data_IF_022444284271
#
_entry.id   IF_022444284271
#
_cell.length_a   1.000
_cell.length_b   1.000
_cell.length_c   1.000
_cell.angle_alpha   90.00
_cell.angle_beta   90.00
_cell.angle_gamma   90.00
#
_symmetry.space_group_name_H-M   'P 1'
#
loop_
_entity.id
_entity.type
_entity.pdbx_description
1 polymer ?
#
# COMPACT_ATOMS: atom_id res chain seq x y z
N UNK A 1 11.52 -29.54 2.28
CA UNK A 1 10.43 -30.34 2.17
C UNK A 1 9.57 -30.36 0.61
N UNK A 2 9.93 -30.86 -0.29
CA UNK A 2 8.74 -30.62 -1.71
C UNK A 2 7.51 -30.82 -1.09
N UNK A 3 6.22 -29.93 -1.39
CA UNK A 3 4.78 -30.08 -0.77
C UNK A 3 4.90 -31.50 -1.94
N UNK A 4 3.84 -31.94 -1.38
CA UNK A 4 3.56 -33.36 -2.67
C UNK A 4 2.90 -32.86 -3.35
N UNK A 5 2.93 -32.60 -4.85
CA UNK A 5 2.06 -32.39 -5.98
C UNK A 5 0.98 -33.64 -5.96
N UNK A 6 -0.30 -32.87 -4.96
CA UNK A 6 -1.52 -33.11 -5.11
C UNK A 6 -1.63 -32.71 -6.22
N UNK A 7 -2.34 -33.93 -7.31
CA UNK A 7 -2.93 -33.35 -8.55
C UNK A 7 -4.01 -32.60 -8.26
N UNK A 8 -4.27 -30.73 -8.65
CA UNK A 8 -5.20 -30.16 -8.30
C UNK A 8 -6.95 -31.49 -9.23
N UNK A 9 -7.93 -31.29 -8.32
CA UNK A 9 -8.49 -32.47 -9.03
C UNK A 9 -9.47 -31.78 -10.40
N UNK A 10 -10.00 -32.42 -10.91
CA UNK A 10 -10.84 -31.64 -12.32
C UNK A 10 -11.34 -30.21 -11.74
N UNK A 11 -10.47 -28.95 -12.52
CA UNK A 11 -11.25 -27.88 -11.88
C UNK A 11 -11.77 -27.60 -12.85
N UNK A 12 -13.48 -27.71 -12.44
CA UNK A 12 -14.65 -27.59 -13.22
C UNK A 12 -14.88 -25.98 -13.28
N UNK A 13 -14.52 -25.60 -14.73
CA UNK A 13 -14.49 -24.52 -15.75
C UNK A 13 -16.23 -23.70 -15.00
N UNK A 14 -15.78 -22.42 -14.29
CA UNK A 14 -17.37 -21.69 -13.77
C UNK A 14 -17.67 -21.49 -15.11
N UNK A 15 -18.99 -21.58 -15.26
CA UNK A 15 -19.98 -21.56 -16.71
C UNK A 15 -20.60 -20.29 -16.11
N UNK A 16 -21.07 -19.54 -17.61
CA UNK A 16 -21.91 -18.36 -17.56
C UNK A 16 -21.76 -17.27 -15.90
N UNK A 17 -20.89 -16.52 -15.93
CA UNK A 17 -19.89 -15.63 -15.15
C UNK A 17 -21.45 -14.46 -15.33
N UNK A 18 -21.61 -13.99 -14.18
CA UNK A 18 -22.36 -12.59 -14.07
C UNK A 18 -20.77 -11.07 -14.70
N UNK A 19 -21.56 -10.64 -15.87
CA UNK A 19 -20.47 -9.59 -16.25
C UNK A 19 -20.44 -8.13 -15.57
N UNK A 20 -19.97 -7.85 -14.91
CA UNK A 20 -19.89 -6.22 -14.65
C UNK A 20 -19.18 -5.32 -15.30
N UNK A 21 -20.05 -4.59 -15.96
CA UNK A 21 -18.47 -3.38 -16.94
C UNK A 21 -18.85 -2.08 -16.02
N UNK A 22 -17.99 -1.34 -15.68
CA UNK A 22 -17.58 -0.14 -15.24
C UNK A 22 -16.95 0.81 -15.61
N UNK A 23 -17.14 2.06 -16.14
CA UNK A 23 -16.14 3.34 -16.48
C UNK A 23 -15.88 4.35 -15.98
N UNK A 24 -14.25 4.33 -15.19
CA UNK A 24 -14.04 5.78 -14.49
C UNK A 24 -13.00 6.48 -15.28
N UNK A 25 -12.83 7.36 -14.59
CA UNK A 25 -11.67 7.86 -15.24
C UNK A 25 -10.30 7.39 -14.28
N UNK A 26 -9.61 7.37 -13.50
CA UNK A 26 -8.69 6.85 -12.90
C UNK A 26 -9.13 5.42 -12.11
N UNK A 27 -8.53 4.25 -12.27
CA UNK A 27 -8.93 3.01 -11.19
C UNK A 27 -6.92 2.72 -10.92
N UNK A 28 -7.60 2.13 -9.68
CA UNK A 28 -6.34 1.71 -8.84
C UNK A 28 -6.47 0.72 -8.37
N UNK A 29 -5.44 -0.20 -8.81
CA UNK A 29 -5.14 -1.71 -8.62
C UNK A 29 -4.27 -2.52 -7.38
N UNK A 30 -4.76 -2.80 -6.54
CA UNK A 30 -4.29 -3.06 -5.55
C UNK A 30 -5.05 -2.28 -4.19
N UNK A 31 -4.76 -3.60 -3.14
CA UNK A 31 -5.40 -2.32 -1.89
C UNK A 31 -4.54 -2.04 -0.44
N UNK A 32 -3.03 -2.12 -1.19
CA UNK A 32 -1.53 -1.93 -0.13
C UNK A 32 -1.31 -0.59 0.10
N UNK A 33 -0.66 -0.07 0.76
CA UNK A 33 -0.01 0.99 1.33
C UNK A 33 -0.26 2.14 0.64
N UNK A 34 0.38 1.50 -0.94
CA UNK A 34 1.22 2.50 -2.14
C UNK A 34 -0.57 2.83 -2.52
N UNK A 35 -1.53 2.03 -2.70
CA UNK A 35 -2.71 1.99 -3.29
C UNK A 35 -3.18 2.91 -2.52
N UNK A 36 -3.33 2.85 -1.09
CA UNK A 36 -4.05 3.59 -0.05
C UNK A 36 -3.86 5.04 -0.09
N UNK A 37 -2.61 5.00 -0.38
CA UNK A 37 -2.11 6.56 -0.52
C UNK A 37 -2.42 7.13 -1.54
N UNK A 38 -2.07 6.62 -2.93
CA UNK A 38 -3.33 6.84 -4.22
C UNK A 38 -4.33 7.65 -4.46
N UNK A 39 -4.78 6.81 -3.26
CA UNK A 39 -6.69 7.20 -3.58
C UNK A 39 -6.57 8.52 -2.25
N UNK A 40 -5.92 8.30 -1.83
CA UNK A 40 -5.93 9.80 -0.55
C UNK A 40 -5.27 11.03 -1.19
N UNK A 41 -4.30 10.80 -1.61
CA UNK A 41 -3.69 12.04 -2.96
C UNK A 41 -4.42 11.83 -4.28
N UNK A 42 -4.62 11.32 -5.12
CA UNK A 42 -6.03 11.88 -5.93
C UNK A 42 -7.19 12.42 -5.78
N UNK A 43 -7.91 12.05 -4.54
CA UNK A 43 -9.06 12.62 -4.07
C UNK A 43 -8.74 14.45 -3.98
N UNK A 44 -7.48 14.83 -3.63
CA UNK A 44 -6.74 16.12 -3.94
C UNK A 44 -6.62 16.95 -4.94
N UNK A 45 -6.23 16.27 -6.08
CA UNK A 45 -5.85 16.85 -7.20
C UNK A 45 -6.49 16.21 -8.32
N UNK A 46 -7.74 15.30 -8.36
CA UNK A 46 -8.86 15.01 -9.26
C UNK A 46 -9.49 16.13 -9.55
N UNK A 47 -10.03 16.64 -10.68
CA UNK A 47 -10.83 17.83 -11.12
C UNK A 47 -12.62 16.88 -10.49
N UNK A 48 -13.23 18.35 -10.12
CA UNK A 48 -14.57 18.23 -10.01
C UNK A 48 -14.95 17.38 -11.45
N UNK A 49 -16.08 15.90 -11.09
CA UNK A 49 -17.00 15.30 -12.17
C UNK A 49 -15.99 14.40 -11.83
N UNK A 50 -14.69 13.80 -12.09
CA UNK A 50 -13.70 13.31 -12.48
C UNK A 50 -14.08 11.59 -11.35
N UNK A 51 -14.34 10.70 -11.84
CA UNK A 51 -14.59 8.89 -10.96
C UNK A 51 -13.05 8.47 -10.77
N UNK A 52 -13.54 7.77 -9.50
CA UNK A 52 -12.33 7.06 -9.17
C UNK A 52 -12.66 5.80 -8.34
N UNK A 53 -12.26 4.49 -9.11
CA UNK A 53 -12.42 2.99 -8.37
C UNK A 53 -10.89 2.25 -8.29
N UNK A 54 -11.07 1.99 -6.38
CA UNK A 54 -9.86 1.20 -6.56
C UNK A 54 -10.41 -0.40 -6.23
N UNK A 55 -9.85 -1.26 -6.40
CA UNK A 55 -9.92 -2.45 -6.54
C UNK A 55 -8.66 -3.51 -5.73
N UNK A 56 -9.28 -4.19 -4.87
CA UNK A 56 -8.33 -5.02 -4.18
C UNK A 56 -8.50 -6.64 -3.99
N UNK A 57 -7.92 -7.68 -4.07
CA UNK A 57 -8.42 -8.79 -4.19
C UNK A 57 -8.95 -9.41 -2.79
N UNK A 58 -8.07 -8.66 -1.49
CA UNK A 58 -8.84 -8.80 -0.31
C UNK A 58 -9.41 -7.97 0.30
N UNK A 59 -9.27 -8.12 1.69
CA UNK A 59 -9.73 -6.83 2.16
C UNK A 59 -8.93 -5.58 2.54
N UNK A 60 -9.04 -3.93 2.08
CA UNK A 60 -7.98 -3.22 2.42
C UNK A 60 -7.36 -3.10 3.59
N UNK A 61 -7.81 -3.55 4.99
CA UNK A 61 -7.94 -3.46 5.94
C UNK A 61 -6.48 -4.21 6.32
N UNK A 62 -6.78 -5.64 5.84
CA UNK A 62 -5.82 -6.94 6.33
C UNK A 62 -4.97 -6.68 4.64
N UNK A 63 -4.60 -6.01 3.53
CA UNK A 63 -4.07 -5.95 2.35
C UNK A 63 -2.77 -5.21 2.62
N UNK A 64 -1.86 -6.55 1.68
CA UNK A 64 -0.58 -5.99 1.50
C UNK A 64 0.61 -6.37 2.61
N UNK A 65 2.00 -6.08 2.27
CA UNK A 65 2.68 -6.53 3.28
C UNK A 65 2.57 -5.62 4.98
N UNK A 66 2.58 -4.81 4.94
CA UNK A 66 2.10 -3.90 5.70
C UNK A 66 1.62 -4.26 6.66
N UNK A 67 0.17 -4.88 6.82
CA UNK A 67 -0.69 -5.70 7.41
C UNK A 67 -0.19 -6.85 7.72
N UNK A 68 0.63 -7.26 7.23
CA UNK A 68 1.28 -8.87 7.90
C UNK A 68 2.50 -8.81 8.88
N UNK A 69 2.33 -7.87 10.03
CA UNK A 69 3.51 -7.63 11.12
C UNK A 69 4.17 -6.70 10.33
N UNK A 70 4.23 -5.32 9.56
CA UNK A 70 5.18 -4.05 9.78
C UNK A 70 5.20 -3.49 11.28
N UNK A 71 6.60 -3.72 11.48
CA UNK A 71 6.54 -2.72 12.93
C UNK A 71 7.32 -1.55 13.29
N UNK A 72 7.79 -1.11 11.32
CA UNK A 72 8.83 0.08 11.58
C UNK A 72 7.82 0.99 10.49
N UNK A 73 8.39 2.01 10.60
CA UNK A 73 8.45 2.95 9.10
C UNK A 73 9.84 3.17 8.77
N UNK A 74 10.38 3.08 8.05
CA UNK A 74 12.21 3.80 7.42
C UNK A 74 12.20 5.10 7.10
N UNK A 75 12.39 5.89 7.67
CA UNK A 75 12.08 7.89 7.85
C UNK A 75 14.32 7.96 8.27
N UNK A 76 13.99 9.22 8.00
CA UNK A 76 14.89 10.12 8.53
C UNK A 76 14.17 11.02 10.08
N UNK A 77 15.19 11.17 10.55
CA UNK A 77 15.27 12.17 12.14
C UNK A 77 15.69 13.33 12.18
N UNK A 78 15.58 14.61 13.23
CA UNK A 78 16.29 15.70 13.61
C UNK A 78 16.64 16.15 12.20
N UNK A 79 18.34 16.63 12.76
CA UNK A 79 18.82 17.39 11.65
C UNK A 79 19.72 16.35 10.57
N UNK A 80 19.13 15.11 10.17
CA UNK A 80 19.54 14.82 8.86
C UNK A 80 19.02 15.07 7.84
N UNK A 81 20.09 14.96 6.05
CA UNK A 81 19.56 15.46 5.41
C UNK A 81 18.98 14.01 4.20
N UNK A 82 18.19 14.38 3.28
CA UNK A 82 17.60 13.56 2.10
C UNK A 82 19.29 12.80 1.75
N UNK A 83 20.40 13.08 1.81
CA UNK A 83 21.57 12.74 1.42
C UNK A 83 22.29 11.54 2.03
N UNK A 84 21.68 11.89 3.48
CA UNK A 84 22.28 10.86 4.97
C UNK A 84 21.10 9.74 4.89
N UNK A 85 19.99 10.08 4.16
CA UNK A 85 19.10 9.26 4.04
C UNK A 85 19.76 7.53 2.71
N UNK A 86 19.80 8.60 1.56
CA UNK A 86 20.59 8.13 0.64
C UNK A 86 22.00 6.38 1.10
N UNK A 87 22.98 7.62 1.86
CA UNK A 87 24.11 7.15 2.40
C UNK A 87 23.88 5.81 3.15
N UNK A 88 22.41 5.90 4.17
CA UNK A 88 21.84 4.67 4.69
C UNK A 88 21.59 3.53 4.39
N UNK A 89 20.80 3.88 2.90
CA UNK A 89 19.85 2.80 2.32
C UNK A 89 21.29 2.29 1.51
N UNK A 90 22.33 3.34 0.96
CA UNK A 90 23.11 2.32 0.49
C UNK A 90 24.14 1.63 1.00
N UNK A 91 24.00 1.73 2.02
CA UNK A 91 24.92 1.15 3.36
C UNK A 91 24.26 -0.31 3.52
N UNK A 92 23.02 -0.09 3.72
CA UNK A 92 22.08 -1.41 4.19
C UNK A 92 21.96 -2.36 3.23
N UNK A 93 22.03 -1.76 1.88
CA UNK A 93 21.71 -2.64 0.70
C UNK A 93 23.08 -2.83 0.10
N UNK A 94 24.31 -2.91 0.62
CA UNK A 94 25.47 -3.05 -0.07
C UNK A 94 25.53 -2.72 -1.55
N UNK A 95 24.84 -1.63 -1.71
CA UNK A 95 25.55 -0.50 -2.99
C UNK A 95 24.34 -0.91 -3.84
N UNK A 96 23.61 -1.92 -3.86
CA UNK A 96 22.28 -2.06 -5.04
C UNK A 96 21.21 -1.69 -4.73
N UNK A 97 21.37 -0.38 -5.20
CA UNK A 97 20.37 1.09 -4.89
C UNK A 97 20.29 1.78 -6.03
N UNK A 98 19.34 2.34 -6.84
CA UNK A 98 19.26 3.55 -7.54
C UNK A 98 19.05 4.85 -6.63
N UNK A 99 20.31 5.62 -6.12
CA UNK A 99 20.82 6.50 -5.31
C UNK A 99 19.55 7.64 -5.71
N UNK A 100 19.59 8.18 -6.80
CA UNK A 100 18.57 8.99 -7.45
C UNK A 100 17.45 8.90 -6.75
N UNK A 101 16.98 7.87 -7.09
CA UNK A 101 15.28 7.63 -6.54
C UNK A 101 15.44 7.39 -5.16
N UNK A 102 16.23 7.05 -4.52
CA UNK A 102 16.40 6.65 -2.99
C UNK A 102 16.38 8.59 -2.30
N UNK A 103 17.29 9.52 -3.28
CA UNK A 103 17.29 11.17 -2.95
C UNK A 103 16.45 11.24 -3.04
N UNK A 104 15.12 10.62 -3.75
CA UNK A 104 13.52 11.49 -4.09
C UNK A 104 12.83 11.25 -3.21
N UNK A 105 12.76 9.79 -2.82
CA UNK A 105 12.17 9.32 -1.76
C UNK A 105 12.78 10.24 -0.52
N UNK A 106 14.06 10.42 -0.19
CA UNK A 106 14.39 10.82 0.86
C UNK A 106 13.78 12.78 1.39
N UNK A 107 13.63 13.35 -0.02
CA UNK A 107 12.85 14.50 -0.34
C UNK A 107 11.29 14.36 0.50
N UNK A 108 10.77 13.59 0.31
CA UNK A 108 9.52 13.38 1.05
C UNK A 108 9.21 12.56 1.92
N UNK A 109 10.20 11.92 2.54
CA UNK A 109 9.85 10.51 3.77
C UNK A 109 9.09 11.83 4.87
N UNK A 110 9.71 12.65 5.03
CA UNK A 110 8.94 13.58 6.20
C UNK A 110 7.35 13.75 6.18
N UNK A 111 7.05 14.32 5.01
CA UNK A 111 6.19 14.78 4.66
C UNK A 111 4.96 13.54 4.45
N UNK A 112 5.26 12.30 4.53
CA UNK A 112 4.44 11.48 4.17
C UNK A 112 4.25 10.98 5.11
N UNK A 113 5.53 11.11 6.64
CA UNK A 113 5.09 10.55 7.85
C UNK A 113 4.16 11.31 8.60
N UNK A 114 3.83 12.67 7.98
CA UNK A 114 3.10 13.85 8.63
C UNK A 114 1.93 13.48 8.58
N UNK A 115 1.19 12.71 7.20
CA UNK A 115 0.36 12.36 6.78
C UNK A 115 -0.20 11.61 8.11
N UNK A 116 0.34 10.40 8.38
CA UNK A 116 0.02 9.56 9.55
C UNK A 116 -0.59 10.12 10.68
N UNK A 117 -0.11 10.97 11.22
CA UNK A 117 -1.07 12.25 12.05
C UNK A 117 -2.22 12.52 12.19
N UNK A 118 -2.26 13.25 10.17
CA UNK A 118 -3.17 13.59 10.00
C UNK A 118 -4.54 12.56 10.10
N UNK A 119 -4.38 11.07 9.35
CA UNK A 119 -5.15 10.18 9.24
C UNK A 119 -5.32 9.28 10.79
N UNK A 120 -4.65 10.51 12.14
CA UNK A 120 -4.89 9.85 13.20
C UNK A 120 -4.42 8.79 13.83
N UNK A 121 -3.15 8.02 13.31
CA UNK A 121 -1.99 7.08 13.60
C UNK A 121 -0.62 8.20 14.47
N UNK A 122 -0.79 8.37 16.22
CA UNK A 122 -0.01 9.19 16.38
C UNK A 122 1.71 8.62 16.42
N UNK A 123 2.19 9.40 15.44
CA UNK A 123 3.71 8.88 15.00
C UNK A 123 4.65 9.84 15.81
N UNK A 124 4.24 10.96 16.14
CA UNK A 124 4.85 11.48 17.24
C UNK A 124 4.16 11.91 18.44
N UNK A 125 4.96 11.71 19.59
CA UNK A 125 4.31 12.31 20.89
C UNK A 125 5.20 13.30 21.14
N UNK A 126 4.32 14.14 21.83
CA UNK A 126 5.24 14.89 22.45
C UNK A 126 5.06 14.96 24.20
N UNK A 127 6.14 15.02 24.88
CA UNK A 127 5.79 15.23 26.26
C UNK A 127 5.05 16.57 26.93
N UNK A 128 4.14 16.41 28.25
CA UNK A 128 3.18 17.86 28.60
C UNK A 128 4.12 18.79 28.40
N UNK A 129 5.38 18.57 28.86
CA UNK A 129 6.49 20.00 28.19
C UNK A 129 6.85 20.18 26.68
N UNK A 130 6.42 19.48 26.14
CA UNK A 130 6.47 19.97 24.94
C UNK A 130 7.59 19.02 23.92
N UNK A 131 8.29 18.80 24.28
CA UNK A 131 9.88 18.05 24.17
C UNK A 131 8.87 16.29 23.17
N UNK A 132 9.55 15.87 22.19
CA UNK A 132 9.35 14.75 21.40
C UNK A 132 10.21 14.00 22.39
N UNK A 133 9.03 12.89 22.67
CA UNK A 133 9.56 11.51 23.49
C UNK A 133 10.26 11.17 22.52
N UNK A 134 11.81 11.52 22.75
CA UNK A 134 12.88 10.54 22.23
C UNK A 134 12.73 8.91 23.05
N UNK A 135 12.82 8.19 22.10
CA UNK A 135 12.39 6.84 22.74
C UNK A 135 13.68 6.24 23.74
N UNK A 136 12.89 6.40 25.21
CA UNK A 136 13.88 5.89 26.15
C UNK A 136 14.47 4.39 26.13
N UNK A 137 15.58 4.29 25.87
CA UNK A 137 16.09 2.93 26.09
C UNK A 137 15.51 2.06 26.52
N UNK A 138 14.63 1.32 26.07
CA UNK A 138 13.98 -0.05 26.77
C UNK A 138 12.30 0.40 26.68
N UNK A 139 11.70 1.43 26.53
CA UNK A 139 10.53 1.27 26.14
C UNK A 139 9.60 0.21 24.89
N UNK A 140 9.51 -0.45 24.48
CA UNK A 140 8.65 -1.55 24.12
C UNK A 140 7.85 -1.01 24.11
N UNK A 141 6.67 -0.98 22.78
CA UNK A 141 6.03 -0.58 22.46
C UNK A 141 4.55 -0.94 23.60
N UNK A 142 4.45 -0.01 24.63
CA UNK A 142 3.35 -0.11 25.47
C UNK A 142 1.68 -0.74 24.79
N UNK A 143 1.58 -1.65 24.89
CA UNK A 143 -0.37 -1.21 24.54
C UNK A 143 -1.08 -0.12 25.45
N UNK A 144 -1.26 0.91 24.91
CA UNK A 144 -1.89 1.57 25.94
C UNK A 144 -3.30 1.75 25.74
N UNK A 145 -4.53 1.70 26.46
CA UNK A 145 -5.54 1.84 25.91
C UNK A 145 -6.45 2.46 24.91
N UNK A 146 -6.15 1.53 23.92
CA UNK A 146 -6.53 2.36 22.43
C UNK A 146 -5.36 2.27 20.89
N UNK A 147 -4.56 1.51 21.57
CA UNK A 147 -3.37 1.03 20.76
C UNK A 147 -2.29 1.21 21.25
N UNK A 148 -1.35 0.79 19.55
CA UNK A 148 0.16 1.19 20.13
C UNK A 148 0.52 2.30 19.77
N UNK A 149 1.52 2.76 20.40
CA UNK A 149 2.02 4.42 19.83
C UNK A 149 3.45 4.08 19.44
N UNK A 150 3.55 4.64 18.23
CA UNK A 150 4.87 4.90 17.59
C UNK A 150 6.25 5.33 18.60
N UNK A 151 7.04 4.20 19.19
CA UNK A 151 8.10 5.04 19.84
C UNK A 151 9.59 5.22 18.38
N UNK A 152 9.88 6.31 18.36
CA UNK A 152 11.08 6.43 18.05
C UNK A 152 12.21 5.77 18.03
N UNK A 153 13.12 4.84 17.93
CA UNK A 153 14.08 4.08 18.09
C UNK A 153 15.54 4.28 17.77
N UNK A 154 15.21 5.72 16.61
CA UNK A 154 16.62 5.95 16.20
C UNK A 154 16.54 7.37 15.09
N UNK A 155 17.37 7.57 13.95
CA UNK A 155 17.87 8.61 13.78
C UNK A 155 16.93 7.78 12.28
N UNK A 156 16.67 6.61 12.42
CA UNK A 156 16.45 6.34 11.19
C UNK A 156 14.98 4.96 10.77
N UNK A 157 14.13 5.05 12.07
CA UNK A 157 13.12 4.43 12.14
C UNK A 157 12.02 5.00 13.15
N UNK A 158 10.80 4.70 13.01
CA UNK A 158 9.60 4.91 13.53
C UNK A 158 9.32 3.79 14.04
N UNK A 159 9.36 3.21 15.32
CA UNK A 159 8.28 1.68 15.49
C UNK A 159 6.89 2.30 15.46
N UNK A 160 6.14 1.23 15.12
CA UNK A 160 4.64 0.98 14.89
C UNK A 160 4.18 -0.17 15.22
N UNK A 161 2.55 -0.05 15.67
CA UNK A 161 1.91 -1.20 14.96
C UNK A 161 1.48 -1.46 14.13
N UNK A 162 1.20 -2.57 13.28
CA UNK A 162 1.74 -2.77 11.86
C UNK A 162 -0.16 -3.41 12.04
N UNK A 163 -0.65 -3.78 12.93
CA UNK A 163 -2.08 -4.41 12.82
C UNK A 163 -2.65 -2.71 12.79
N UNK A 164 -2.72 -2.12 13.92
CA UNK A 164 -3.60 -0.69 14.21
C UNK A 164 -2.99 0.32 12.54
N UNK A 165 -2.18 0.52 12.31
CA UNK A 165 -1.76 0.72 11.09
C UNK A 165 -1.82 1.10 10.00
N UNK A 166 -2.11 -0.26 9.44
CA UNK A 166 -3.19 -0.14 8.54
C UNK A 166 -4.73 -0.48 7.96
N UNK A 167 -4.85 -0.73 9.16
CA UNK A 167 -6.59 -0.31 9.46
C UNK A 167 -6.76 1.62 9.16
N UNK A 168 -5.87 2.15 9.81
CA UNK A 168 -6.37 3.74 9.52
C UNK A 168 -5.99 3.84 8.05
N UNK A 169 -4.52 3.58 7.70
CA UNK A 169 -4.55 4.27 6.54
C UNK A 169 -5.63 3.69 5.41
N UNK A 170 -6.16 2.15 5.47
CA UNK A 170 -7.44 1.41 4.89
C UNK A 170 -8.65 2.49 4.95
N UNK A 171 -9.02 2.97 6.14
CA UNK A 171 -9.82 4.25 6.59
C UNK A 171 -9.69 5.39 5.76
N UNK A 172 -8.26 5.76 5.78
CA UNK A 172 -8.14 7.46 5.28
C UNK A 172 -8.34 7.06 3.52
N UNK A 173 -7.91 6.33 3.28
CA UNK A 173 -8.33 5.66 1.65
C UNK A 173 -9.76 5.88 1.65
N UNK A 174 -10.27 5.02 2.30
CA UNK A 174 -11.88 4.86 1.86
C UNK A 174 -12.90 5.97 1.97
N UNK A 175 -12.45 6.56 3.32
CA UNK A 175 -13.22 8.09 3.79
C UNK A 175 -13.19 9.19 2.17
N UNK A 176 -11.67 9.06 2.12
CA UNK A 176 -11.32 9.71 0.91
C UNK A 176 -11.59 9.90 -0.55
N UNK A 177 -12.16 8.88 -1.01
CA UNK A 177 -12.79 8.63 -2.46
C UNK A 177 -14.48 7.85 -2.50
N UNK A 178 -14.62 7.61 -0.80
CA UNK A 178 -15.87 6.91 -0.79
C UNK A 178 -15.80 5.72 -0.73
N UNK A 179 -16.64 4.79 0.33
CA UNK A 179 -17.01 3.16 0.27
C UNK A 179 -17.43 2.63 -0.98
N UNK A 180 -17.73 3.57 -1.63
CA UNK A 180 -18.95 2.86 -2.55
C UNK A 180 -17.97 2.75 -3.91
N UNK A 181 -16.45 3.55 -3.89
CA UNK A 181 -15.68 3.46 -5.33
C UNK A 181 -14.24 2.68 -4.47
N UNK A 182 -14.86 1.41 -3.62
CA UNK A 182 -13.66 0.51 -3.00
C UNK A 182 -14.33 -1.11 -3.74
N UNK A 183 -13.93 -1.94 -4.52
CA UNK A 183 -14.13 -2.90 -5.04
C UNK A 183 -13.05 -4.04 -4.04
N UNK A 184 -13.59 -3.97 -3.13
CA UNK A 184 -12.85 -5.49 -2.33
C UNK A 184 -13.19 -6.66 -2.78
N UNK A 185 -12.39 -7.23 -2.61
CA UNK A 185 -12.70 -8.97 -3.37
C UNK A 185 -12.47 -9.29 -4.88
N UNK A 186 -11.75 -8.43 -5.56
CA UNK A 186 -11.98 -8.18 -6.98
C UNK A 186 -10.41 -8.56 -7.54
N UNK A 187 -9.98 -9.11 -8.07
CA UNK A 187 -8.47 -9.64 -8.41
C UNK A 187 -8.76 -9.65 -9.79
N UNK A 188 -7.67 -8.29 -10.08
CA UNK A 188 -7.48 -7.90 -11.41
C UNK A 188 -6.26 -8.87 -11.92
N UNK A 189 -6.99 -9.26 -13.23
CA UNK A 189 -5.78 -10.36 -13.55
C UNK A 189 -5.33 -9.91 -15.14
N UNK A 190 -5.85 -8.58 -15.84
CA UNK A 190 -5.39 -8.72 -16.64
C UNK A 190 -5.57 -7.05 -17.17
N UNK A 191 -4.51 -6.56 -18.06
CA UNK A 191 -4.78 -5.04 -18.24
C UNK A 191 -4.96 -4.87 -19.48
N UNK A 192 -5.97 -4.17 -20.24
CA UNK A 192 -6.57 -4.04 -21.11
C UNK A 192 -5.86 -2.47 -21.70
N UNK A 193 -5.25 -2.54 -23.16
CA UNK A 193 -4.99 -1.91 -24.21
C UNK A 193 -5.72 -1.18 -25.42
N UNK A 194 -5.80 0.18 -25.44
CA UNK A 194 -6.80 0.75 -26.61
C UNK A 194 -6.35 -0.01 -27.69
N UNK A 195 -7.14 -0.43 -28.36
CA UNK A 195 -6.99 -0.68 -29.62
C UNK A 195 -6.58 -0.07 -31.05
N UNK A 196 -6.60 1.21 -30.79
CA UNK A 196 -6.57 2.45 -31.73
C UNK A 196 -5.06 3.06 -31.64
N UNK A 197 -4.82 2.95 -30.22
CA UNK A 197 -3.53 3.56 -29.98
C UNK A 197 -2.38 2.19 -29.17
N UNK A 198 -1.17 2.80 -29.50
CA UNK A 198 -0.42 1.88 -29.23
C UNK A 198 0.09 2.38 -27.45
N UNK A 199 0.65 1.04 -26.71
CA UNK A 199 0.75 1.60 -25.58
C UNK A 199 0.27 2.32 -24.90
N UNK A 200 -1.27 2.56 -25.04
CA UNK A 200 -2.07 3.35 -24.11
C UNK A 200 -3.18 2.10 -23.45
N UNK A 201 -2.83 2.29 -22.05
CA UNK A 201 -4.29 1.92 -20.91
C UNK A 201 -5.26 2.21 -21.40
N UNK A 202 -6.08 1.40 -21.14
CA UNK A 202 -8.20 1.63 -22.06
C UNK A 202 -8.67 0.84 -20.27
N UNK A 203 -8.05 0.17 -19.92
CA UNK A 203 -9.03 -0.63 -19.11
C UNK A 203 -8.18 -1.70 -17.77
N UNK A 204 -8.87 -2.48 -17.26
CA UNK A 204 -8.35 -4.16 -16.52
C UNK A 204 -9.62 -4.86 -16.62
N UNK A 205 -9.16 -6.10 -16.76
CA UNK A 205 -10.28 -7.11 -16.67
C UNK A 205 -10.22 -7.80 -15.15
N UNK A 206 -10.99 -8.24 -14.24
CA UNK A 206 -11.00 -8.90 -12.81
C UNK A 206 -12.13 -9.93 -12.59
N UNK A 207 -11.99 -10.76 -11.83
CA UNK A 207 -12.69 -11.34 -11.30
C UNK A 207 -13.18 -11.18 -9.88
N UNK A 208 -14.40 -11.32 -9.41
CA UNK A 208 -14.83 -11.84 -7.59
C UNK A 208 -14.42 -13.05 -7.01
N UNK A 209 -13.42 -12.53 -6.21
CA UNK A 209 -12.46 -14.04 -5.11
C UNK A 209 -13.64 -15.21 -4.65
N UNK A 210 -15.43 -14.61 -4.50
CA UNK A 210 -16.67 -14.56 -3.42
C UNK A 210 -17.55 -15.17 -4.63
N UNK A 211 -17.77 -14.62 -5.58
CA UNK A 211 -18.81 -14.51 -6.07
C UNK A 211 -18.86 -15.17 -7.99
N UNK A 212 -19.46 -15.57 -8.77
CA UNK A 212 -19.51 -15.92 -10.05
C UNK A 212 -19.17 -14.92 -10.77
N UNK A 213 -18.95 -13.72 -10.85
CA UNK A 213 -18.38 -12.09 -11.31
C UNK A 213 -17.40 -12.21 -11.96
N UNK A 214 -17.56 -11.65 -13.17
CA UNK A 214 -16.24 -11.08 -14.05
C UNK A 214 -16.43 -9.85 -13.92
N UNK A 215 -15.63 -8.74 -13.72
CA UNK A 215 -15.24 -7.18 -13.91
C UNK A 215 -14.70 -7.24 -15.57
N UNK A 216 -15.04 -6.06 -15.94
CA UNK A 216 -14.49 -5.11 -16.93
C UNK A 216 -14.43 -3.92 -16.73
N UNK A 217 -13.59 -2.83 -16.54
CA UNK A 217 -13.05 -1.91 -15.86
C UNK A 217 -12.70 -1.11 -16.90
N UNK A 218 -13.19 -0.24 -17.48
CA UNK A 218 -12.80 0.84 -19.20
C UNK A 218 -12.24 2.18 -17.78
N UNK A 219 -11.03 2.54 -18.07
CA UNK A 219 -10.32 3.71 -17.30
C UNK A 219 -9.57 4.44 -18.53
N UNK A 220 -9.67 6.12 -18.12
CA UNK A 220 -8.34 6.72 -18.98
C UNK A 220 -7.21 6.97 -18.39
N UNK A 221 -6.92 6.34 -16.59
CA UNK A 221 -5.49 6.20 -15.88
C UNK A 221 -5.79 4.88 -15.04
N UNK A 222 -4.54 4.96 -14.85
CA UNK A 222 -4.71 3.31 -14.31
C UNK A 222 -3.16 3.70 -13.27
N UNK A 223 -3.02 3.56 -12.18
CA UNK A 223 -2.34 3.14 -10.71
C UNK A 223 -2.27 1.78 -10.60
N UNK A 224 -0.93 0.59 -11.26
CA UNK A 224 -1.16 -0.45 -10.54
C UNK A 224 -0.01 -0.45 -9.61
N UNK A 225 0.19 -1.22 -8.13
CA UNK A 225 0.26 -1.41 -6.96
C UNK A 225 -0.52 -2.14 -6.06
N UNK A 226 0.60 -3.73 -7.35
CA UNK A 226 -0.09 -4.85 -6.47
C UNK A 226 1.39 -5.64 -5.66
N UNK A 227 1.83 -5.09 -5.08
CA UNK A 227 3.62 -4.88 -4.29
C UNK A 227 4.20 -5.66 -4.64
N UNK A 228 5.68 -5.99 -3.90
CA UNK A 228 6.62 -6.55 -4.71
C UNK A 228 6.52 -7.80 -5.46
N UNK A 229 8.02 -7.64 -6.25
CA UNK A 229 8.21 -8.91 -7.47
C UNK A 229 9.03 -10.41 -6.70
N UNK A 230 8.17 -10.32 -5.17
CA UNK A 230 8.68 -11.39 -4.09
C UNK A 230 8.99 -12.72 -4.96
N UNK A 231 8.19 -13.35 -5.59
CA UNK A 231 7.29 -14.34 -5.81
C UNK A 231 7.46 -14.82 -7.17
N UNK A 232 8.63 -14.09 -8.05
CA UNK A 232 8.41 -13.90 -9.39
C UNK A 232 9.77 -14.95 -9.79
N UNK A 233 10.57 -14.90 -8.52
CA UNK A 233 11.87 -15.54 -8.48
C UNK A 233 12.42 -16.34 -7.77
N UNK A 234 13.42 -16.98 -8.20
CA UNK A 234 13.68 -18.13 -7.39
C UNK A 234 15.12 -18.49 -7.09
N UNK A 235 15.75 -18.73 -5.91
CA UNK A 235 14.96 -18.78 -4.42
C UNK A 235 14.65 -17.21 -4.15
N UNK A 236 13.14 -18.02 -3.25
CA UNK A 236 12.47 -16.96 -2.63
C UNK A 236 13.56 -15.97 -1.51
N UNK A 237 13.18 -14.91 -1.36
CA UNK A 237 13.60 -14.37 -0.28
C UNK A 237 13.00 -14.08 1.23
N UNK A 238 11.63 -14.17 0.79
CA UNK A 238 10.64 -14.00 1.69
C UNK A 238 9.16 -15.00 1.38
N UNK A 239 9.02 -15.29 2.96
CA UNK A 239 7.32 -16.15 2.78
C UNK A 239 6.79 -15.33 1.88
N UNK A 240 5.15 -16.31 1.19
CA UNK A 240 4.12 -16.01 0.35
C UNK A 240 2.96 -15.27 1.40
#
# INVERSE_FOLDING_TARGET
MALPNKPLGELKAVRDPEVEEREVDILIVGGGMACCGTAFEVKKWMDEGQSVLLCDKAAMERSGAVAQGLSAINTYIGDNAPEDYVRMVRNDLMGIVREDLIFDLGCHVDDSVHLFEEWGLPVWKKTEDGKNLDGKKGQTMGTLKGGAQPVRTGKWQIMINGESYKRIVAEAAKLAIGEENVLERVFIVELLLDANKENQIAGAVGFSVRENKVFIIKCKSMMVACGGAVNIYQPRSVGE
#
